data_IF_546584146924
#
_entry.id   IF_546584146924
#
_cell.length_a   1.000
_cell.length_b   1.000
_cell.length_c   1.000
_cell.angle_alpha   90.00
_cell.angle_beta   90.00
_cell.angle_gamma   90.00
#
_symmetry.space_group_name_H-M   'P 1'
#
loop_
_entity.id
_entity.type
_entity.pdbx_description
1 polymer ?
#
# COMPACT_ATOMS: atom_id res chain seq x y z
N UNK A 1 -62.52 16.76 4.80
CA UNK A 1 -61.43 17.99 5.15
C UNK A 1 -60.15 17.08 5.81
N UNK A 2 -60.38 15.89 6.38
CA UNK A 2 -59.13 15.56 7.36
C UNK A 2 -58.78 14.14 6.22
N UNK A 3 -58.65 13.43 5.63
CA UNK A 3 -58.24 12.22 4.65
C UNK A 3 -57.16 12.86 4.11
N UNK A 4 -57.41 13.99 2.97
CA UNK A 4 -56.29 15.18 2.59
C UNK A 4 -55.31 15.27 3.48
N UNK A 5 -55.35 15.80 4.42
CA UNK A 5 -54.03 16.34 5.16
C UNK A 5 -53.46 14.78 5.82
N UNK A 6 -54.00 13.62 5.88
CA UNK A 6 -53.56 12.22 6.39
C UNK A 6 -52.53 11.75 5.14
N UNK A 7 -53.13 11.87 4.01
CA UNK A 7 -52.51 11.33 2.97
C UNK A 7 -51.15 12.30 2.56
N UNK A 8 -51.13 13.18 2.65
CA UNK A 8 -50.06 14.04 2.72
C UNK A 8 -49.13 13.76 3.51
N UNK A 9 -49.17 13.90 4.80
CA UNK A 9 -48.11 13.01 5.74
C UNK A 9 -48.10 12.24 5.59
N UNK A 10 -49.09 11.21 4.98
CA UNK A 10 -48.24 9.44 4.37
C UNK A 10 -46.77 9.57 3.52
N UNK A 11 -47.49 10.72 2.60
CA UNK A 11 -46.52 10.71 1.53
C UNK A 11 -44.99 11.19 1.81
N UNK A 12 -44.73 12.34 2.60
CA UNK A 12 -44.14 13.05 2.90
C UNK A 12 -43.32 12.31 3.63
N UNK A 13 -43.96 11.55 4.75
CA UNK A 13 -42.98 10.51 5.35
C UNK A 13 -42.32 9.51 4.24
N UNK A 14 -42.96 8.93 3.44
CA UNK A 14 -42.35 8.31 2.38
C UNK A 14 -41.16 8.52 1.67
N UNK A 15 -40.97 9.75 1.26
CA UNK A 15 -40.52 10.48 0.47
C UNK A 15 -39.03 10.28 1.64
N UNK A 16 -39.34 11.02 3.02
CA UNK A 16 -38.16 11.35 3.80
C UNK A 16 -37.23 9.87 3.86
N UNK A 17 -38.13 9.48 3.93
CA UNK A 17 -37.54 7.71 4.14
C UNK A 17 -37.05 7.11 3.78
N UNK A 18 -37.81 7.05 2.39
CA UNK A 18 -36.52 7.20 0.60
C UNK A 18 -35.37 7.62 0.68
N UNK A 19 -35.10 8.84 0.52
CA UNK A 19 -34.32 9.83 0.68
C UNK A 19 -32.94 9.53 1.92
N UNK A 20 -33.61 8.79 3.21
CA UNK A 20 -32.76 8.69 4.08
C UNK A 20 -31.86 7.15 3.67
N UNK A 21 -33.07 6.41 3.11
CA UNK A 21 -32.47 5.15 2.89
C UNK A 21 -31.31 4.83 1.94
N UNK A 22 -31.61 6.03 0.68
CA UNK A 22 -30.80 5.99 -0.23
C UNK A 22 -29.11 6.95 0.03
N UNK A 23 -29.22 8.04 1.03
CA UNK A 23 -28.26 8.52 1.47
C UNK A 23 -27.43 7.38 2.71
N UNK A 24 -28.39 6.48 3.18
CA UNK A 24 -27.48 5.95 4.02
C UNK A 24 -26.53 4.57 3.30
N UNK A 25 -27.43 4.01 2.08
CA UNK A 25 -26.83 3.48 1.55
C UNK A 25 -25.80 3.49 0.55
N UNK A 26 -25.99 4.87 -0.12
CA UNK A 26 -24.78 5.52 -1.00
C UNK A 26 -23.68 5.75 0.13
N UNK A 27 -23.95 6.08 0.85
CA UNK A 27 -22.77 6.58 1.96
C UNK A 27 -22.07 4.79 3.00
N UNK A 28 -22.67 3.92 2.96
CA UNK A 28 -22.45 2.85 3.40
C UNK A 28 -21.59 2.16 2.53
N UNK A 29 -22.02 2.26 0.87
CA UNK A 29 -21.72 1.82 -0.62
C UNK A 29 -20.24 2.61 -0.61
N UNK A 30 -20.07 3.57 -0.49
CA UNK A 30 -18.92 4.46 -0.20
C UNK A 30 -17.62 4.04 0.70
N UNK A 31 -18.25 3.75 2.01
CA UNK A 31 -17.50 3.43 2.96
C UNK A 31 -16.88 1.64 2.77
N UNK A 32 -17.91 1.16 2.04
CA UNK A 32 -17.19 -0.66 1.82
C UNK A 32 -16.42 0.05 0.91
N UNK A 33 -16.73 0.34 -0.46
CA UNK A 33 -15.84 0.40 -1.78
C UNK A 33 -14.53 1.44 -1.35
N UNK A 34 -14.32 2.28 -0.23
CA UNK A 34 -13.46 2.75 0.46
C UNK A 34 -12.02 1.63 0.66
N UNK A 35 -12.90 0.71 1.90
CA UNK A 35 -12.30 0.11 2.57
C UNK A 35 -12.14 -0.75 1.97
N UNK A 36 -12.52 -1.64 0.70
CA UNK A 36 -12.27 -2.79 -0.40
C UNK A 36 -11.14 -2.04 -1.29
N UNK A 37 -10.68 -0.91 -1.63
CA UNK A 37 -10.21 -0.30 -2.52
C UNK A 37 -8.79 0.25 -1.45
N UNK A 38 -8.67 0.60 -0.04
CA UNK A 38 -7.67 0.52 0.54
C UNK A 38 -7.04 -1.29 1.01
N UNK A 39 -7.81 -1.68 1.14
CA UNK A 39 -7.32 -3.58 1.34
C UNK A 39 -6.86 -3.77 0.19
N UNK A 40 -6.74 -3.63 -0.74
CA UNK A 40 -6.53 -4.16 -2.55
C UNK A 40 -4.88 -3.13 -2.19
N UNK A 41 -4.80 -1.87 -1.99
CA UNK A 41 -4.10 -1.12 -1.91
C UNK A 41 -2.56 -1.50 -1.14
N UNK A 42 -3.07 -1.83 -0.09
CA UNK A 42 -1.97 -2.01 1.22
C UNK A 42 -1.51 -3.75 0.96
N UNK A 43 -2.17 -4.31 0.27
CA UNK A 43 -1.92 -5.85 0.23
C UNK A 43 -0.94 -6.04 -0.94
N UNK A 44 -1.05 -5.21 -2.31
CA UNK A 44 -0.42 -4.63 -3.07
C UNK A 44 0.86 -3.99 -2.71
N UNK A 45 1.38 -3.27 -1.74
CA UNK A 45 2.31 -3.00 -1.85
C UNK A 45 3.19 -3.23 -0.58
N UNK A 46 2.28 -4.17 0.38
CA UNK A 46 3.13 -5.10 1.15
C UNK A 46 3.75 -6.55 -0.06
N UNK A 47 2.66 -6.94 -1.33
CA UNK A 47 3.48 -8.34 -2.03
C UNK A 47 4.80 -7.42 -3.05
N UNK A 48 4.36 -5.80 -3.11
CA UNK A 48 5.68 -5.59 -3.65
C UNK A 48 7.16 -5.29 -3.14
N UNK A 49 6.86 -5.11 -1.69
CA UNK A 49 8.25 -4.98 -0.76
C UNK A 49 8.63 -6.23 -0.65
N UNK A 50 7.66 -7.53 -0.39
CA UNK A 50 8.44 -8.70 -0.29
C UNK A 50 8.65 -9.14 -1.63
N UNK A 51 8.39 -8.81 -3.01
CA UNK A 51 8.90 -9.39 -4.03
C UNK A 51 10.32 -8.47 -4.62
N UNK A 52 10.58 -7.63 -3.98
CA UNK A 52 11.62 -6.78 -3.94
C UNK A 52 12.73 -7.18 -3.51
N UNK A 53 12.41 -7.56 -2.08
CA UNK A 53 13.18 -8.65 -1.18
C UNK A 53 13.34 -9.78 -2.06
N UNK A 54 12.76 -10.58 -1.80
CA UNK A 54 13.00 -11.97 -2.91
C UNK A 54 13.45 -11.89 -4.10
N UNK A 55 13.52 -10.87 -5.35
CA UNK A 55 14.32 -10.81 -6.16
C UNK A 55 15.93 -10.15 -5.85
N UNK A 56 15.92 -9.65 -4.21
CA UNK A 56 17.47 -9.31 -3.94
C UNK A 56 17.75 -10.73 -3.56
N UNK A 57 16.85 -11.03 -2.79
CA UNK A 57 17.50 -12.75 -1.86
C UNK A 57 18.17 -13.30 -2.96
N UNK A 58 16.93 -13.96 -4.12
CA UNK A 58 17.46 -14.76 -5.37
C UNK A 58 18.63 -14.28 -5.63
N UNK A 59 19.23 -13.03 -5.78
CA UNK A 59 19.86 -12.35 -6.80
C UNK A 59 21.47 -12.69 -6.06
N UNK A 60 21.37 -12.43 -4.52
CA UNK A 60 22.17 -12.85 -3.63
C UNK A 60 23.08 -14.51 -3.60
N UNK A 61 21.49 -15.56 -3.72
CA UNK A 61 21.85 -17.12 -3.60
C UNK A 61 22.52 -16.97 -4.95
N UNK A 62 21.99 -16.43 -6.18
CA UNK A 62 22.96 -16.70 -7.63
C UNK A 62 24.07 -16.56 -7.18
N UNK A 63 24.75 -15.64 -6.68
CA UNK A 63 25.63 -14.94 -6.90
C UNK A 63 26.98 -16.36 -5.45
N UNK A 64 26.74 -16.40 -4.82
CA UNK A 64 27.02 -17.45 -4.13
C UNK A 64 26.99 -18.59 -4.58
N UNK A 65 26.40 -18.97 -5.44
CA UNK A 65 26.27 -20.46 -5.92
C UNK A 65 27.32 -20.71 -7.20
N UNK A 66 27.07 -19.17 -8.07
CA UNK A 66 28.07 -19.40 -9.28
C UNK A 66 29.11 -18.56 -9.21
N UNK A 67 29.89 -18.13 -8.20
CA UNK A 67 30.67 -18.03 -7.74
C UNK A 67 31.78 -16.98 -9.05
N UNK A 68 30.71 -16.44 -9.85
CA UNK A 68 30.99 -15.59 -11.26
C UNK A 68 31.32 -14.05 -10.62
N UNK A 69 32.58 -13.61 -10.73
CA UNK A 69 33.02 -12.37 -10.74
C UNK A 69 31.47 -10.93 -11.42
N UNK A 70 30.66 -11.28 -12.16
CA UNK A 70 29.95 -10.77 -12.57
C UNK A 70 28.46 -11.32 -12.25
N UNK A 71 27.47 -10.33 -11.41
CA UNK A 71 26.08 -10.79 -11.22
C UNK A 71 25.76 -10.95 -12.90
N UNK A 72 24.82 -11.93 -13.05
CA UNK A 72 24.18 -11.91 -13.88
C UNK A 72 23.52 -10.28 -14.44
N UNK A 73 23.73 -9.16 -15.42
CA UNK A 73 23.48 -7.67 -15.01
C UNK A 73 21.90 -7.73 -14.48
N UNK A 74 22.23 -7.01 -13.53
CA UNK A 74 21.05 -6.79 -12.45
C UNK A 74 20.11 -6.09 -13.44
N UNK A 75 18.74 -6.75 -13.25
CA UNK A 75 17.84 -5.61 -14.39
C UNK A 75 17.85 -4.43 -13.47
N UNK A 76 18.42 -3.66 -12.99
CA UNK A 76 18.08 -2.05 -11.94
C UNK A 76 16.94 -1.52 -12.51
N UNK A 77 16.65 -1.69 -13.91
CA UNK A 77 15.05 -1.71 -13.85
C UNK A 77 14.25 -1.90 -13.17
N UNK A 78 14.13 -3.06 -13.01
CA UNK A 78 13.14 -4.08 -11.64
C UNK A 78 12.93 -3.55 -10.65
N UNK A 79 14.08 -3.14 -9.77
CA UNK A 79 14.16 -2.83 -8.52
C UNK A 79 13.56 -1.38 -8.03
N UNK A 80 13.71 -0.68 -9.14
CA UNK A 80 13.91 0.63 -9.17
C UNK A 80 12.32 0.86 -9.97
N UNK A 81 12.05 0.35 -10.41
CA UNK A 81 10.84 -0.24 -10.88
C UNK A 81 9.67 -0.47 -9.93
N UNK A 82 9.32 -1.23 -9.00
CA UNK A 82 9.34 -1.77 -7.26
C UNK A 82 8.78 -0.28 -7.08
N UNK A 83 9.82 0.09 -6.25
CA UNK A 83 10.44 1.49 -5.70
C UNK A 83 9.24 2.48 -6.58
N UNK A 84 9.47 2.97 -7.64
CA UNK A 84 8.45 3.99 -8.43
C UNK A 84 6.78 3.25 -8.24
N UNK A 85 6.41 2.02 -8.35
CA UNK A 85 5.08 1.55 -8.08
C UNK A 85 4.79 2.08 -6.86
N UNK A 86 5.56 1.48 -5.38
CA UNK A 86 5.23 1.86 -4.03
C UNK A 86 4.85 2.87 -4.11
N UNK A 87 5.85 3.61 -4.67
CA UNK A 87 5.42 5.58 -4.27
C UNK A 87 3.40 5.87 -5.14
N UNK A 88 3.48 5.34 -6.34
CA UNK A 88 1.96 5.86 -6.68
C UNK A 88 1.23 4.88 -5.74
N UNK A 89 1.30 3.63 -4.90
CA UNK A 89 0.56 3.39 -4.70
C UNK A 89 0.16 4.35 -3.05
N UNK A 90 1.41 4.81 -2.45
CA UNK A 90 1.05 5.42 -1.44
C UNK A 90 0.41 6.45 -1.69
N UNK A 91 0.53 7.11 -3.01
CA UNK A 91 -0.37 8.61 -3.05
C UNK A 91 -1.41 7.87 -3.25
N UNK A 92 -2.32 7.17 -3.79
CA UNK A 92 -3.14 6.14 -4.52
C UNK A 92 -3.95 6.21 -2.75
N UNK A 93 -3.53 5.57 -1.82
CA UNK A 93 -3.69 5.53 -0.19
C UNK A 93 -3.85 7.02 0.43
N UNK A 94 -3.30 7.70 -0.05
CA UNK A 94 -3.30 8.99 0.47
C UNK A 94 -4.41 9.88 -0.02
N UNK A 95 -5.08 9.92 -1.39
CA UNK A 95 -6.32 9.95 -1.77
C UNK A 95 -7.25 9.30 -1.32
N UNK A 96 -7.58 8.11 -0.56
CA UNK A 96 -8.51 7.67 0.13
C UNK A 96 -8.36 7.63 1.69
N UNK A 97 -6.97 8.02 2.30
CA UNK A 97 -6.90 7.57 3.58
C UNK A 97 -5.71 8.65 4.13
N UNK A 98 -5.74 9.70 4.72
CA UNK A 98 -4.16 10.06 4.91
C UNK A 98 -3.04 9.76 5.96
N UNK A 99 -3.84 9.13 6.90
CA UNK A 99 -3.93 8.48 8.32
C UNK A 99 -2.97 7.17 7.79
N UNK A 100 -3.54 6.73 7.01
CA UNK A 100 -2.92 5.34 6.46
C UNK A 100 -1.96 5.39 5.49
N UNK A 101 -1.86 6.55 5.15
CA UNK A 101 -0.84 6.49 3.89
C UNK A 101 0.86 7.24 4.48
N UNK A 102 0.73 7.62 5.55
CA UNK A 102 1.72 7.96 6.24
C UNK A 102 2.52 6.40 6.82
N UNK A 103 1.65 5.59 7.41
CA UNK A 103 2.17 4.41 7.47
C UNK A 103 2.95 3.48 6.45
N UNK A 104 1.99 3.52 5.14
CA UNK A 104 2.11 3.09 4.01
C UNK A 104 3.77 3.52 3.46
N UNK A 105 3.59 5.29 3.65
CA UNK A 105 5.00 5.44 2.87
C UNK A 105 6.29 5.48 3.93
N UNK A 106 5.96 5.26 5.17
CA UNK A 106 7.16 4.48 5.79
C UNK A 106 8.06 3.56 5.34
N UNK A 107 6.91 2.14 4.69
CA UNK A 107 7.57 1.03 3.87
C UNK A 107 7.95 1.78 2.46
N UNK A 108 7.77 2.70 2.00
CA UNK A 108 8.14 2.68 0.41
C UNK A 108 9.75 3.77 0.94
N UNK A 109 9.30 4.73 2.00
CA UNK A 109 10.80 5.42 2.41
C UNK A 109 12.02 4.07 2.80
N UNK A 110 11.88 3.30 3.18
CA UNK A 110 12.62 2.33 3.48
C UNK A 110 13.37 1.98 2.34
N UNK A 111 12.54 1.57 0.99
CA UNK A 111 12.90 1.28 -0.28
C UNK A 111 13.62 1.95 -0.45
N UNK A 112 13.17 3.45 -0.66
CA UNK A 112 13.68 4.51 -1.23
C UNK A 112 14.92 5.39 -0.81
N UNK A 113 15.23 5.10 0.72
CA UNK A 113 16.85 5.13 1.55
C UNK A 113 17.44 4.55 0.46
N UNK A 114 16.79 2.96 0.82
CA UNK A 114 17.79 2.01 -0.02
C UNK A 114 18.58 2.03 -1.01
N UNK A 115 18.20 2.71 -1.88
CA UNK A 115 18.32 2.90 -3.40
C UNK A 115 19.10 4.18 -3.19
N UNK A 116 18.58 5.07 -2.66
CA UNK A 116 19.37 6.83 -2.05
C UNK A 116 20.65 6.32 -1.81
N UNK A 117 20.58 5.14 -0.54
CA UNK A 117 22.36 5.04 -0.09
C UNK A 117 22.76 4.44 -1.07
N UNK A 118 22.63 3.49 -1.72
CA UNK A 118 23.51 2.68 -3.31
C UNK A 118 23.59 3.11 -4.22
N UNK A 119 22.82 4.44 -4.71
CA UNK A 119 23.45 5.90 -5.52
C UNK A 119 24.39 6.70 -5.36
N UNK A 120 24.49 6.36 -3.56
CA UNK A 120 25.65 7.77 -3.42
C UNK A 120 26.75 7.11 -3.32
N UNK A 121 26.79 5.26 -3.64
CA UNK A 121 28.18 4.93 -3.44
C UNK A 121 29.15 5.56 -5.17
N UNK A 122 29.81 5.82 -4.78
CA UNK A 122 30.51 6.51 -5.92
C UNK A 122 31.81 5.63 -6.79
N UNK A 123 31.92 4.40 -5.95
CA UNK A 123 33.08 3.49 -6.26
C UNK A 123 32.05 2.30 -7.22
N UNK A 124 32.90 1.82 -8.15
CA UNK A 124 32.65 -0.06 -8.33
C UNK A 124 32.35 -0.77 -6.81
N UNK A 125 30.64 -0.92 -6.31
CA UNK A 125 30.67 -2.11 -5.08
C UNK A 125 31.05 -3.21 -5.18
N UNK A 126 31.65 -3.69 -4.32
CA UNK A 126 31.25 -5.40 -4.78
C UNK A 126 29.75 -5.79 -4.80
N UNK A 127 29.74 -6.49 -5.90
CA UNK A 127 27.92 -6.83 -5.62
C UNK A 127 27.32 -7.31 -4.02
N UNK A 128 28.26 -8.24 -3.22
CA UNK A 128 27.50 -8.36 -2.04
C UNK A 128 27.35 -7.18 -1.42
N UNK A 129 28.22 -6.23 -1.41
CA UNK A 129 27.87 -5.05 -0.65
C UNK A 129 26.64 -4.44 -1.41
N UNK A 130 26.49 -3.97 -2.55
CA UNK A 130 25.41 -3.78 -3.25
C UNK A 130 24.10 -4.49 -3.05
N UNK A 131 24.31 -5.99 -2.56
CA UNK A 131 22.80 -6.49 -2.31
C UNK A 131 22.50 -5.87 -0.68
N UNK A 132 23.28 -5.91 0.25
CA UNK A 132 23.44 -5.99 1.19
C UNK A 132 22.72 -4.25 1.47
N UNK A 133 23.12 -3.23 0.65
CA UNK A 133 23.04 -1.74 0.77
C UNK A 133 21.34 -1.58 0.52
N UNK A 134 20.72 -2.31 -0.23
CA UNK A 134 19.96 -2.21 -1.51
C UNK A 134 18.50 -2.98 -0.28
N UNK A 135 18.77 -4.41 0.42
CA UNK A 135 18.31 -4.88 1.40
C UNK A 135 17.81 -3.71 2.41
N UNK A 136 16.50 -2.93 1.94
CA UNK A 136 15.84 -2.23 3.17
C UNK A 136 15.57 -2.96 4.56
N UNK A 137 16.24 -2.20 5.25
CA UNK A 137 16.45 -2.41 6.55
C UNK A 137 14.99 -2.43 8.18
N UNK A 138 14.10 -3.38 8.40
CA UNK A 138 13.00 -3.22 9.46
C UNK A 138 11.79 -3.41 8.69
N UNK A 139 11.73 -3.99 8.23
CA UNK A 139 10.57 -3.99 6.90
C UNK A 139 9.74 -4.81 7.65
N UNK A 140 9.96 -5.99 8.61
CA UNK A 140 8.94 -6.65 9.58
C UNK A 140 8.46 -5.99 10.46
N UNK A 141 8.58 -4.77 11.27
CA UNK A 141 8.24 -3.84 11.87
C UNK A 141 7.27 -2.73 11.11
N UNK A 142 7.85 -2.33 10.08
CA UNK A 142 6.99 -1.58 9.23
C UNK A 142 5.80 -2.07 8.52
N UNK A 143 5.96 -3.61 7.96
CA UNK A 143 4.34 -3.70 7.60
C UNK A 143 4.00 -4.25 8.30
N UNK A 144 4.17 -4.58 9.96
CA UNK A 144 3.00 -5.10 11.20
C UNK A 144 2.59 -3.91 11.50
N UNK A 145 3.23 -2.66 11.37
CA UNK A 145 2.47 -1.12 11.31
C UNK A 145 1.71 -0.92 10.78
N UNK A 146 1.80 -1.00 8.79
CA UNK A 146 0.85 -1.31 8.43
C UNK A 146 -0.50 -1.68 8.23
N UNK A 147 -0.49 -3.02 8.55
CA UNK A 147 -1.50 -3.90 8.27
C UNK A 147 -2.04 -3.64 9.59
N UNK A 148 -1.45 -3.10 11.33
CA UNK A 148 -2.10 -2.85 12.38
C UNK A 148 -2.66 -1.47 12.42
N UNK A 149 -2.61 -0.39 11.68
CA UNK A 149 -3.43 0.70 11.36
C UNK A 149 -3.94 0.63 10.10
N UNK A 150 -4.28 -0.82 8.82
CA UNK A 150 -5.13 -0.61 8.26
C UNK A 150 -6.63 -1.57 8.87
N UNK A 151 -6.13 -2.59 9.85
CA UNK A 151 -7.27 -2.88 10.77
C UNK A 151 -7.96 -2.01 11.56
N UNK A 152 -6.83 -1.29 12.41
CA UNK A 152 -7.60 -0.24 13.60
C UNK A 152 -8.76 1.12 12.17
N UNK A 153 -8.05 1.38 11.03
CA UNK A 153 -9.11 2.09 9.90
C UNK A 153 -10.14 1.40 9.66
N UNK A 154 -9.62 0.00 9.11
CA UNK A 154 -10.82 -0.55 8.84
C UNK A 154 -11.59 -1.41 9.90
N UNK A 155 -11.62 -1.12 11.00
CA UNK A 155 -12.48 -1.52 12.66
C UNK A 155 -12.46 -3.17 12.24
N UNK A 156 -11.22 -3.89 11.88
CA UNK A 156 -11.26 -5.01 11.65
C UNK A 156 -10.73 -5.18 13.05
N UNK A 157 -11.31 -6.73 13.82
CA UNK A 157 -10.83 -7.34 14.62
C UNK A 157 -9.15 -7.48 14.48
N UNK A 158 -8.19 -7.34 15.58
CA UNK A 158 -6.87 -7.23 15.73
C UNK A 158 -6.66 -8.87 15.73
#
# INVERSE_FOLDING_TARGET
MWATVFAGLAVAGTVTNFLYTQWAITRRDTIKWRREELQKLVSNLLQLSRDRQSDLGDEYEAYVSNFSSRLPGREERKTKQHVWQMELIVEQIRLLDDELAESAKAVWKAHADAEWDYASLQEEVDPMEELKVLSASGLDELHRALITDFRRIAKLPS
#
